data_IF_438986994921
#
_entry.id   IF_438986994921
#
_cell.length_a   1.000
_cell.length_b   1.000
_cell.length_c   1.000
_cell.angle_alpha   90.00
_cell.angle_beta   90.00
_cell.angle_gamma   90.00
#
_symmetry.space_group_name_H-M   'P 1'
#
loop_
_entity.id
_entity.type
_entity.pdbx_description
1 polymer ?
#
# COMPACT_ATOMS: atom_id res chain seq x y z
N UNK A 1 39.74 50.97 11.25
CA UNK A 1 39.92 51.66 9.52
C UNK A 1 40.65 50.81 8.38
N UNK A 2 42.19 50.67 8.83
CA UNK A 2 42.43 49.05 7.90
C UNK A 2 41.58 47.75 7.59
N UNK A 3 40.95 47.52 8.10
CA UNK A 3 39.83 46.56 8.28
C UNK A 3 38.73 46.50 7.22
N UNK A 4 38.15 47.58 7.27
CA UNK A 4 37.41 48.02 6.31
C UNK A 4 37.72 48.17 5.15
N UNK A 5 38.45 48.43 4.60
CA UNK A 5 39.76 48.60 3.53
C UNK A 5 40.06 47.91 3.00
N UNK A 6 40.68 46.37 3.63
CA UNK A 6 40.45 45.46 3.42
C UNK A 6 39.34 44.27 2.94
N UNK A 7 38.09 44.52 3.45
CA UNK A 7 36.90 44.57 3.33
C UNK A 7 35.80 44.81 1.86
N UNK A 8 36.08 46.04 1.86
CA UNK A 8 35.99 46.57 0.12
C UNK A 8 36.88 46.36 -0.81
N UNK A 9 38.03 45.85 -0.78
CA UNK A 9 38.91 45.48 -1.81
C UNK A 9 38.64 44.13 -1.72
N UNK A 10 38.20 43.21 -0.78
CA UNK A 10 38.07 41.54 -1.08
C UNK A 10 36.89 41.66 -1.69
N UNK A 11 35.69 42.48 -1.49
CA UNK A 11 34.11 42.33 -2.22
C UNK A 11 34.48 42.61 -3.75
N UNK A 12 35.11 44.30 -3.96
CA UNK A 12 35.80 44.34 -5.27
C UNK A 12 36.46 43.54 -6.28
N UNK A 13 37.27 42.29 -5.24
CA UNK A 13 38.05 41.48 -6.23
C UNK A 13 37.06 40.28 -6.17
N UNK A 14 35.68 40.16 -5.49
CA UNK A 14 34.62 39.10 -5.44
C UNK A 14 33.85 39.08 -6.66
N UNK A 15 33.60 40.62 -7.27
CA UNK A 15 32.59 41.36 -8.01
C UNK A 15 33.00 41.09 -9.08
N UNK A 16 34.80 41.04 -9.37
CA UNK A 16 35.39 40.95 -10.40
C UNK A 16 35.81 39.53 -11.12
N UNK A 17 35.43 38.71 -10.34
CA UNK A 17 35.44 37.10 -10.54
C UNK A 17 34.44 36.65 -11.01
N UNK A 18 33.87 36.68 -12.52
CA UNK A 18 32.92 37.00 -13.92
C UNK A 18 32.25 35.17 -13.70
N UNK A 19 33.16 34.72 -12.94
CA UNK A 19 32.70 33.05 -13.36
C UNK A 19 31.59 32.33 -12.17
N UNK A 20 31.71 32.86 -11.10
CA UNK A 20 30.21 32.72 -10.14
C UNK A 20 28.97 32.50 -10.06
N UNK A 21 28.71 34.17 -11.10
CA UNK A 21 27.19 34.24 -11.01
C UNK A 21 26.45 33.22 -11.79
N UNK A 22 26.92 32.81 -12.46
CA UNK A 22 26.15 31.36 -13.24
C UNK A 22 26.12 30.40 -12.97
N UNK A 23 27.39 30.03 -11.74
CA UNK A 23 27.02 28.91 -10.99
C UNK A 23 26.01 29.36 -9.50
N UNK A 24 25.60 30.23 -9.63
CA UNK A 24 25.07 30.91 -8.35
C UNK A 24 23.33 30.51 -8.89
N UNK A 25 23.76 31.33 -10.24
CA UNK A 25 21.90 30.96 -10.57
C UNK A 25 21.70 30.02 -10.75
N UNK A 26 22.55 29.40 -11.47
CA UNK A 26 22.12 27.63 -11.29
C UNK A 26 21.88 26.87 -10.51
N UNK A 27 22.18 26.99 -8.82
CA UNK A 27 21.98 26.39 -8.07
C UNK A 27 20.61 27.25 -7.53
N UNK A 28 20.04 28.50 -7.78
CA UNK A 28 19.36 29.04 -7.09
C UNK A 28 17.94 28.50 -8.16
N UNK A 29 18.23 28.21 -9.48
CA UNK A 29 17.56 27.32 -10.19
C UNK A 29 16.93 26.12 -10.09
N UNK A 30 17.75 25.45 -9.55
CA UNK A 30 18.41 23.87 -8.94
C UNK A 30 17.04 23.76 -7.98
N UNK A 31 17.83 25.07 -6.92
CA UNK A 31 16.70 24.64 -5.07
C UNK A 31 15.18 24.98 -6.16
N UNK A 32 15.10 26.13 -6.63
CA UNK A 32 13.71 26.63 -7.04
C UNK A 32 13.29 25.04 -7.99
N UNK A 33 13.32 24.55 -8.59
CA UNK A 33 12.83 23.62 -9.13
C UNK A 33 12.49 22.28 -8.38
N UNK A 34 13.22 21.79 -7.05
CA UNK A 34 13.04 21.09 -6.05
C UNK A 34 11.74 21.24 -5.31
N UNK A 35 11.79 22.91 -4.93
CA UNK A 35 10.54 23.35 -4.33
C UNK A 35 9.04 23.28 -5.32
N UNK A 36 9.62 23.53 -6.39
CA UNK A 36 8.08 23.58 -7.67
C UNK A 36 7.71 22.04 -7.55
N UNK A 37 8.80 20.73 -7.91
CA UNK A 37 8.36 19.63 -7.54
C UNK A 37 7.44 19.24 -6.52
N UNK A 38 8.18 19.50 -5.30
CA UNK A 38 7.30 19.39 -3.92
C UNK A 38 5.90 20.43 -3.94
N UNK A 39 5.77 21.54 -4.58
CA UNK A 39 4.78 21.72 -5.13
C UNK A 39 3.66 21.26 -5.71
N UNK A 40 4.08 20.87 -7.00
CA UNK A 40 3.12 20.31 -7.89
C UNK A 40 2.88 18.99 -7.06
N UNK A 41 3.65 18.23 -6.21
CA UNK A 41 2.79 17.09 -5.27
C UNK A 41 1.85 16.98 -4.72
N UNK A 42 1.80 18.34 -3.74
CA UNK A 42 1.14 18.78 -2.76
C UNK A 42 -0.24 19.72 -3.63
N UNK A 43 -0.21 20.05 -4.63
CA UNK A 43 -1.13 21.01 -5.55
C UNK A 43 -1.90 20.46 -6.22
N UNK A 44 -2.37 18.79 -6.18
CA UNK A 44 -3.27 18.29 -6.91
C UNK A 44 -2.99 17.96 -8.21
N UNK A 45 -2.26 18.31 -8.73
CA UNK A 45 -2.18 17.99 -10.73
C UNK A 45 -1.37 17.37 -10.34
N UNK A 46 -1.33 16.11 -9.93
CA UNK A 46 -0.26 14.28 -9.55
C UNK A 46 -0.92 14.11 -11.03
N UNK A 47 -0.88 14.27 -12.07
CA UNK A 47 -0.33 13.01 -13.26
C UNK A 47 0.00 12.27 -12.77
N UNK A 48 -1.09 11.13 -12.24
CA UNK A 48 -0.48 10.01 -11.67
C UNK A 48 0.83 9.49 -12.63
N UNK A 49 1.89 8.93 -12.26
CA UNK A 49 3.12 8.71 -13.09
C UNK A 49 2.87 7.99 -13.79
N UNK A 50 3.27 7.91 -14.91
CA UNK A 50 2.51 6.94 -15.76
C UNK A 50 3.22 5.23 -15.83
N UNK A 51 2.10 4.36 -14.68
CA UNK A 51 2.00 3.24 -14.32
C UNK A 51 3.15 2.48 -15.29
N UNK A 52 4.44 2.15 -14.86
CA UNK A 52 5.32 1.19 -15.87
C UNK A 52 4.95 0.28 -16.42
N UNK A 53 4.06 -0.17 -17.48
CA UNK A 53 3.51 -1.47 -17.84
C UNK A 53 4.74 -2.41 -17.99
N UNK A 54 4.77 -3.09 -16.73
CA UNK A 54 5.65 -4.46 -17.45
C UNK A 54 5.01 -5.46 -18.08
N UNK A 55 6.38 -5.48 -19.18
CA UNK A 55 6.19 -6.15 -20.24
C UNK A 55 5.37 -7.71 -19.92
N UNK A 56 5.80 -7.96 -18.64
CA UNK A 56 5.47 -9.87 -17.93
C UNK A 56 5.37 -8.92 -16.77
N UNK A 57 3.86 -9.41 -15.77
CA UNK A 57 3.37 -9.56 -14.73
C UNK A 57 4.44 -10.69 -14.37
N UNK A 58 4.56 -10.77 -12.84
CA UNK A 58 5.32 -11.74 -12.05
C UNK A 58 4.16 -13.23 -11.85
N UNK A 59 3.68 -12.51 -11.56
CA UNK A 59 1.99 -13.56 -11.00
C UNK A 59 1.00 -13.65 -12.31
N UNK A 60 0.52 -14.70 -12.85
CA UNK A 60 -0.90 -14.46 -14.01
C UNK A 60 -0.14 -13.86 -15.45
N UNK A 61 1.19 -14.72 -15.86
CA UNK A 61 1.62 -14.18 -16.92
C UNK A 61 0.96 -14.71 -17.84
N UNK A 62 -0.25 -15.79 -17.79
CA UNK A 62 -1.36 -16.22 -18.46
C UNK A 62 -2.55 -16.13 -17.91
N UNK A 63 -3.60 -15.52 -18.63
CA UNK A 63 -4.81 -15.38 -18.09
C UNK A 63 -5.73 -16.69 -17.75
N UNK A 64 -5.01 -16.94 -16.84
CA UNK A 64 -6.12 -18.07 -16.51
C UNK A 64 -7.00 -18.19 -15.97
N UNK A 65 -7.94 -18.77 -15.69
CA UNK A 65 -8.86 -18.75 -14.65
C UNK A 65 -8.91 -19.10 -13.43
N UNK A 66 -9.01 -18.22 -12.38
CA UNK A 66 -9.28 -18.63 -11.27
C UNK A 66 -10.46 -19.11 -10.61
N UNK A 67 -11.10 -19.31 -10.99
CA UNK A 67 -12.78 -19.52 -10.46
C UNK A 67 -13.48 -20.63 -11.85
N UNK A 68 -13.56 -21.96 -11.30
CA UNK A 68 -14.05 -22.62 -12.47
C UNK A 68 -15.47 -22.17 -13.19
N UNK A 69 -16.30 -21.50 -12.29
CA UNK A 69 -17.37 -20.97 -12.42
C UNK A 69 -17.69 -19.68 -12.63
N UNK A 70 -17.93 -19.26 -13.88
CA UNK A 70 -18.41 -17.68 -14.61
C UNK A 70 -19.32 -17.22 -14.12
N UNK A 71 -19.13 -16.55 -13.04
CA UNK A 71 -20.35 -15.96 -12.63
C UNK A 71 -20.08 -14.10 -12.16
N UNK A 72 -20.79 -13.76 -12.33
CA UNK A 72 -20.23 -12.01 -12.49
C UNK A 72 -19.32 -11.62 -11.11
N UNK A 73 -19.75 -12.33 -9.97
CA UNK A 73 -19.15 -12.06 -8.83
C UNK A 73 -18.36 -12.91 -8.78
N UNK A 74 -17.15 -14.06 -9.35
CA UNK A 74 -16.54 -14.60 -9.37
C UNK A 74 -15.70 -13.92 -10.28
N UNK A 75 -15.98 -13.26 -11.31
CA UNK A 75 -15.38 -12.65 -12.16
C UNK A 75 -14.80 -11.12 -11.88
N UNK A 76 -15.70 -10.23 -10.97
CA UNK A 76 -15.44 -9.24 -10.18
C UNK A 76 -14.23 -9.04 -9.05
N UNK A 77 -14.60 -10.80 -7.99
CA UNK A 77 -13.77 -10.94 -7.43
C UNK A 77 -12.20 -11.08 -7.97
N UNK A 78 -12.09 -12.04 -8.93
CA UNK A 78 -11.30 -12.59 -9.95
C UNK A 78 -10.25 -11.28 -10.43
N UNK A 79 -10.93 -9.90 -10.75
CA UNK A 79 -10.54 -8.85 -11.78
C UNK A 79 -9.91 -7.59 -10.33
N UNK A 80 -10.38 -8.24 -9.63
CA UNK A 80 -9.89 -7.12 -8.03
C UNK A 80 -8.82 -7.88 -7.64
N UNK A 81 -8.64 -9.03 -7.33
CA UNK A 81 -7.50 -9.85 -6.98
C UNK A 81 -6.40 -10.05 -7.97
N UNK A 82 -6.49 -9.98 -9.27
CA UNK A 82 -5.30 -10.22 -10.28
C UNK A 82 -5.13 -8.28 -10.30
N UNK A 83 -5.86 -7.65 -10.28
CA UNK A 83 -5.48 -5.51 -10.13
C UNK A 83 -4.36 -5.91 -9.37
N UNK A 84 -4.93 -6.44 -8.02
CA UNK A 84 -4.37 -6.21 -6.73
C UNK A 84 -2.50 -6.82 -6.71
N UNK A 85 -2.69 -8.50 -7.33
CA UNK A 85 -1.37 -9.14 -7.68
C UNK A 85 -0.68 -8.26 -8.95
N UNK A 86 -1.00 -7.76 -9.60
CA UNK A 86 -0.26 -7.43 -10.94
C UNK A 86 0.39 -5.93 -10.81
N UNK A 87 -0.10 -5.57 -9.01
CA UNK A 87 0.40 -3.83 -9.23
C UNK A 87 1.35 -4.37 -7.99
N UNK A 88 2.47 -4.29 -8.42
CA UNK A 88 3.96 -4.58 -7.54
C UNK A 88 4.10 -3.90 -5.96
N UNK A 89 3.53 -2.62 -6.60
CA UNK A 89 4.04 -1.35 -4.89
C UNK A 89 2.68 -2.15 -4.30
N UNK A 90 1.58 -2.54 -4.26
CA UNK A 90 0.73 -3.07 -3.49
C UNK A 90 0.87 -4.28 -3.04
N UNK A 91 1.52 -4.71 -3.54
CA UNK A 91 1.91 -6.48 -3.10
C UNK A 91 3.25 -5.86 -2.06
N UNK A 92 4.09 -5.14 -2.31
CA UNK A 92 5.12 -4.71 -1.36
C UNK A 92 4.60 -4.05 -0.40
N UNK A 93 3.80 -2.77 -0.44
CA UNK A 93 2.99 -2.54 0.89
C UNK A 93 2.45 -3.06 1.63
N UNK A 94 1.60 -4.01 0.87
CA UNK A 94 1.01 -5.43 1.54
C UNK A 94 2.52 -5.83 2.34
N UNK A 95 3.22 -6.46 1.99
CA UNK A 95 4.11 -7.03 2.78
C UNK A 95 4.77 -6.63 3.74
N UNK A 96 4.84 -5.27 3.72
CA UNK A 96 5.56 -4.14 4.79
C UNK A 96 4.20 -4.12 5.75
N UNK A 97 3.25 -4.06 5.34
CA UNK A 97 2.34 -3.87 6.86
C UNK A 97 2.58 -5.15 7.28
N UNK A 98 2.19 -6.32 6.71
CA UNK A 98 2.44 -8.40 7.85
C UNK A 98 4.08 -7.87 8.45
N UNK A 99 4.86 -7.39 7.83
CA UNK A 99 6.38 -7.12 7.98
C UNK A 99 6.17 -6.44 9.68
N UNK A 100 6.02 -4.90 9.34
CA UNK A 100 6.13 -4.03 10.23
C UNK A 100 4.99 -4.72 11.70
N UNK A 101 4.07 -4.95 11.25
CA UNK A 101 3.23 -5.47 12.06
C UNK A 101 3.76 -6.70 13.29
N UNK A 102 4.61 -7.98 12.11
CA UNK A 102 4.78 -8.72 12.97
C UNK A 102 6.25 -8.36 13.98
N UNK A 103 6.85 -7.21 13.37
CA UNK A 103 7.74 -6.60 14.37
C UNK A 103 7.24 -6.09 15.81
N UNK A 104 5.94 -5.19 15.40
CA UNK A 104 5.12 -4.80 16.77
C UNK A 104 4.64 -5.83 17.59
N UNK A 105 4.52 -7.10 17.19
CA UNK A 105 3.49 -8.41 17.84
C UNK A 105 5.19 -8.78 18.78
N UNK A 106 6.23 -8.62 18.09
CA UNK A 106 7.42 -9.46 18.89
C UNK A 106 7.65 -8.24 20.57
N UNK A 107 7.28 -7.00 20.19
CA UNK A 107 7.31 -6.44 21.52
C UNK A 107 6.74 -6.33 22.51
N UNK A 108 5.50 -7.21 21.93
CA UNK A 108 4.51 -7.28 23.72
C UNK A 108 4.59 -8.71 24.33
N UNK A 109 4.14 -9.11 25.33
CA UNK A 109 4.11 -9.96 26.07
C UNK A 109 3.04 -11.14 25.64
N UNK A 110 3.81 -12.37 25.63
CA UNK A 110 2.91 -13.64 24.99
C UNK A 110 1.47 -13.45 25.13
N UNK A 111 0.77 -13.27 26.31
CA UNK A 111 -0.69 -13.82 27.01
C UNK A 111 -1.46 -12.27 25.70
N UNK A 112 -0.94 -10.82 25.68
CA UNK A 112 -1.85 -10.00 24.71
C UNK A 112 -1.28 -10.40 23.18
N UNK A 113 -0.53 -11.06 22.63
CA UNK A 113 0.04 -11.49 21.25
C UNK A 113 -0.95 -12.06 20.66
N UNK A 114 -1.93 -12.87 21.13
CA UNK A 114 -3.22 -13.39 20.57
C UNK A 114 -4.43 -12.59 20.03
N UNK A 115 -4.28 -11.79 21.45
CA UNK A 115 -5.80 -10.18 21.25
C UNK A 115 -4.96 -9.74 19.79
N UNK A 116 -3.81 -9.11 20.07
CA UNK A 116 -3.18 -8.65 19.03
C UNK A 116 -3.45 -9.22 17.92
N UNK A 117 -2.81 -10.55 17.25
CA UNK A 117 -3.77 -11.11 16.77
C UNK A 117 -4.41 -10.52 15.82
N UNK A 118 -5.95 -10.64 16.56
CA UNK A 118 -7.46 -10.17 16.20
C UNK A 118 -7.39 -9.13 15.61
N UNK A 119 -6.50 -8.06 16.24
CA UNK A 119 -6.66 -6.51 15.58
C UNK A 119 -5.79 -6.54 14.35
N UNK A 120 -5.02 -7.63 14.02
CA UNK A 120 -4.27 -7.66 12.54
C UNK A 120 -5.26 -7.79 11.92
N UNK A 121 -6.22 -8.84 11.92
CA UNK A 121 -7.87 -9.26 10.74
C UNK A 121 -8.12 -7.63 10.41
N UNK A 122 -8.64 -6.92 11.30
CA UNK A 122 -9.25 -5.70 11.37
C UNK A 122 -8.40 -4.92 10.14
N UNK A 123 -7.21 -4.65 10.95
CA UNK A 123 -6.01 -4.08 10.10
C UNK A 123 -5.79 -4.52 8.37
N UNK A 124 -5.78 -5.77 8.34
CA UNK A 124 -5.59 -6.40 7.18
C UNK A 124 -6.53 -6.05 6.21
N UNK A 125 -7.96 -6.44 6.86
CA UNK A 125 -9.08 -6.45 5.97
C UNK A 125 -9.58 -4.73 5.47
N UNK A 126 -9.10 -3.72 6.61
CA UNK A 126 -9.07 -2.43 5.66
C UNK A 126 -7.88 -1.89 5.06
N UNK A 127 -6.36 -2.03 4.94
CA UNK A 127 -5.80 -2.10 4.14
C UNK A 127 -6.61 -2.87 2.57
N UNK A 128 -7.09 -4.22 2.37
CA UNK A 128 -7.35 -4.79 1.75
C UNK A 128 -8.74 -4.07 0.73
N UNK A 129 -9.72 -3.31 1.81
CA UNK A 129 -10.32 -2.68 1.30
C UNK A 129 -10.09 -1.34 0.62
N UNK A 130 -8.81 -0.43 0.97
CA UNK A 130 -8.29 0.50 0.11
C UNK A 130 -8.17 -0.13 -0.94
N UNK A 131 -7.66 -1.22 -1.62
CA UNK A 131 -7.18 -2.19 -2.79
C UNK A 131 -8.51 -2.26 -3.65
N UNK A 132 -9.51 -2.87 -2.91
CA UNK A 132 -10.97 -2.87 -3.72
C UNK A 132 -11.85 -1.34 -3.96
N UNK A 133 -11.24 -0.45 -3.08
CA UNK A 133 -12.14 0.49 -3.83
C UNK A 133 -11.14 0.97 -5.34
N UNK A 134 -9.78 1.12 -5.03
CA UNK A 134 -9.17 1.98 -5.98
C UNK A 134 -9.05 0.81 -7.45
N UNK A 135 -9.76 -0.56 -7.14
CA UNK A 135 -9.86 -1.04 -8.21
C UNK A 135 -11.56 -1.09 -8.44
N UNK A 136 -12.29 -0.58 -8.05
CA UNK A 136 -13.77 -0.20 -8.29
C UNK A 136 -13.99 0.91 -9.01
N UNK A 137 -13.17 1.84 -8.48
CA UNK A 137 -12.95 3.21 -9.21
C UNK A 137 -11.76 3.42 -10.43
N UNK A 138 -11.90 2.54 -10.42
CA UNK A 138 -10.91 2.27 -11.98
C UNK A 138 -11.38 2.83 -13.44
N UNK A 139 -11.22 3.20 -14.32
CA UNK A 139 -12.06 3.93 -15.51
C UNK A 139 -12.89 2.48 -16.04
N UNK A 140 -12.46 1.58 -16.12
CA UNK A 140 -12.54 0.07 -16.43
C UNK A 140 -14.17 -0.55 -15.91
N UNK A 141 -13.80 -0.41 -14.68
CA UNK A 141 -15.18 -1.16 -14.31
C UNK A 141 -16.11 -0.62 -13.93
N UNK A 142 -16.29 0.78 -13.69
CA UNK A 142 -17.19 1.95 -14.23
C UNK A 142 -18.13 1.65 -15.29
N UNK A 143 -17.88 1.24 -16.55
CA UNK A 143 -18.06 1.09 -17.70
C UNK A 143 -19.24 -0.12 -17.64
N UNK A 144 -19.10 -0.88 -16.69
CA UNK A 144 -20.04 -1.90 -17.01
C UNK A 144 -21.29 -1.54 -15.20
N UNK A 145 -22.51 -1.88 -15.93
CA UNK A 145 -23.89 -1.40 -14.84
C UNK A 145 -23.36 -2.88 -13.70
N UNK A 146 -22.61 -2.91 -13.30
CA UNK A 146 -22.80 -3.67 -11.75
C UNK A 146 -24.10 -3.78 -10.79
N UNK A 147 -24.75 -4.77 -10.57
CA UNK A 147 -25.69 -5.11 -9.65
C UNK A 147 -24.77 -4.29 -8.48
N UNK A 148 -26.03 -3.78 -6.82
CA UNK A 148 -25.17 -3.16 -6.07
C UNK A 148 -25.06 -4.47 -5.19
N UNK A 149 -26.06 -5.84 -4.91
CA UNK A 149 -26.03 -7.04 -4.75
C UNK A 149 -24.43 -7.73 -4.97
N UNK A 150 -24.62 -7.87 -6.42
CA UNK A 150 -23.28 -8.77 -6.74
C UNK A 150 -21.88 -7.63 -6.60
N UNK A 151 -21.59 -6.53 -6.76
CA UNK A 151 -20.28 -5.21 -6.14
C UNK A 151 -20.59 -6.10 -4.63
N UNK A 152 -21.36 -6.08 -3.57
CA UNK A 152 -21.20 -6.46 -2.37
C UNK A 152 -20.82 -7.61 -1.95
N UNK A 153 -21.58 -8.75 -2.25
CA UNK A 153 -21.15 -10.41 -2.59
C UNK A 153 -19.39 -10.38 -3.12
N UNK A 154 -19.08 -9.40 -4.07
CA UNK A 154 -17.67 -9.66 -4.86
C UNK A 154 -16.51 -9.26 -3.28
N UNK A 155 -17.61 -8.15 -2.81
CA UNK A 155 -16.09 -6.99 -2.12
C UNK A 155 -16.17 -8.14 -0.77
N UNK A 156 -17.10 -8.93 -0.46
CA UNK A 156 -16.77 -9.64 0.91
C UNK A 156 -15.69 -10.63 0.54
N UNK A 157 -15.98 -11.32 -0.72
CA UNK A 157 -15.21 -12.48 -1.21
C UNK A 157 -13.74 -11.92 -1.17
N UNK A 158 -13.79 -10.55 -2.21
CA UNK A 158 -12.05 -10.32 -2.46
C UNK A 158 -11.50 -10.03 -1.23
N UNK A 159 -12.26 -9.25 -0.30
CA UNK A 159 -11.47 -8.79 0.89
C UNK A 159 -10.66 -10.04 1.95
N UNK A 160 -11.75 -10.82 1.76
CA UNK A 160 -11.71 -12.34 2.91
C UNK A 160 -10.52 -12.92 2.04
N UNK A 161 -10.46 -13.82 0.61
CA UNK A 161 -9.52 -14.04 -0.08
C UNK A 161 -8.25 -13.53 0.14
N UNK A 162 -7.86 -11.63 0.22
CA UNK A 162 -6.69 -11.38 0.09
C UNK A 162 -6.40 -11.24 1.34
N UNK A 163 -6.92 -11.36 2.57
CA UNK A 163 -6.84 -10.95 3.93
C UNK A 163 -6.24 -11.90 4.49
N UNK A 164 -6.55 -13.06 4.31
CA UNK A 164 -6.47 -14.76 4.67
C UNK A 164 -4.67 -15.24 4.43
N UNK A 165 -3.98 -14.88 3.41
CA UNK A 165 -2.93 -15.24 3.62
C UNK A 165 -1.74 -14.54 4.65
N UNK A 166 -2.57 -13.15 4.48
CA UNK A 166 -1.58 -11.82 5.60
C UNK A 166 -2.11 -12.52 7.24
N UNK A 167 -3.09 -12.82 7.59
CA UNK A 167 -3.47 -13.32 8.90
C UNK A 167 -2.96 -14.47 9.10
N UNK A 168 -2.92 -15.28 8.41
CA UNK A 168 -2.10 -17.05 8.43
C UNK A 168 -0.74 -16.71 8.76
N UNK A 169 0.09 -16.31 7.62
CA UNK A 169 1.57 -15.87 7.74
C UNK A 169 1.77 -15.23 10.01
N UNK A 170 0.77 -14.15 10.01
CA UNK A 170 0.75 -13.45 11.30
C UNK A 170 0.17 -14.80 12.72
N UNK A 171 -0.30 -15.46 11.81
CA UNK A 171 -0.69 -16.51 13.22
C UNK A 171 0.24 -17.70 13.21
N UNK A 172 1.21 -18.06 12.27
CA UNK A 172 2.16 -18.91 12.29
C UNK A 172 3.44 -18.22 12.94
N UNK A 173 3.55 -16.57 12.91
CA UNK A 173 4.79 -15.78 13.40
C UNK A 173 4.71 -16.19 14.73
N UNK A 174 3.04 -15.78 15.61
CA UNK A 174 2.64 -15.88 16.95
C UNK A 174 3.17 -17.27 17.36
N UNK A 175 2.56 -18.43 16.50
CA UNK A 175 2.77 -19.70 17.14
C UNK A 175 4.03 -20.11 17.46
N UNK A 176 5.00 -19.60 16.57
CA UNK A 176 6.14 -19.78 16.63
C UNK A 176 6.89 -18.98 17.83
N UNK A 177 6.82 -17.83 18.28
CA UNK A 177 6.37 -17.22 19.16
C UNK A 177 6.50 -17.52 21.09
N UNK A 178 5.34 -18.41 20.88
CA UNK A 178 4.65 -18.89 22.26
C UNK A 178 5.03 -19.92 22.30
N UNK A 179 5.31 -20.80 21.43
CA UNK A 179 5.29 -22.32 21.49
C UNK A 179 4.14 -22.71 21.98
N UNK A 180 2.78 -22.50 21.83
CA UNK A 180 1.35 -22.42 22.12
C UNK A 180 1.09 -23.09 21.17
N UNK A 181 0.72 -24.12 20.72
CA UNK A 181 0.56 -25.10 18.85
C UNK A 181 -1.09 -25.15 19.68
N UNK A 182 -1.28 -25.57 21.12
CA UNK A 182 -2.57 -26.38 21.32
C UNK A 182 -3.66 -24.89 20.89
N UNK A 183 -3.21 -23.83 21.34
CA UNK A 183 -4.17 -22.74 21.63
C UNK A 183 -4.60 -22.35 20.20
N UNK A 184 -3.36 -22.75 19.31
CA UNK A 184 -3.47 -22.43 18.28
C UNK A 184 -4.31 -22.83 17.17
N UNK A 185 -4.65 -24.04 17.72
CA UNK A 185 -5.20 -24.86 16.80
C UNK A 185 -7.18 -24.53 17.18
N UNK A 186 -7.21 -24.14 18.22
CA UNK A 186 -8.66 -23.52 18.25
C UNK A 186 -8.95 -22.10 18.31
N UNK A 187 -7.88 -21.04 18.30
CA UNK A 187 -7.99 -19.52 18.08
C UNK A 187 -8.05 -19.83 16.29
N UNK A 188 -7.41 -20.47 15.61
CA UNK A 188 -7.53 -20.21 14.00
C UNK A 188 -9.00 -20.49 13.49
N UNK A 189 -9.41 -21.00 13.53
CA UNK A 189 -11.34 -21.18 13.21
C UNK A 189 -11.90 -19.97 13.54
N UNK A 190 -11.97 -19.79 14.86
CA UNK A 190 -11.85 -18.68 15.19
C UNK A 190 -12.03 -17.51 14.56
N UNK A 191 -10.38 -17.69 14.36
CA UNK A 191 -9.87 -16.41 13.62
C UNK A 191 -10.17 -16.09 12.17
N UNK A 192 -10.55 -17.16 11.72
CA UNK A 192 -10.82 -17.00 9.83
C UNK A 192 -12.39 -17.23 10.14
N UNK A 193 -13.62 -17.32 11.16
CA UNK A 193 -14.93 -16.90 10.92
C UNK A 193 -14.88 -15.22 11.44
N UNK A 194 -13.88 -15.02 12.40
CA UNK A 194 -13.96 -13.37 12.78
C UNK A 194 -13.52 -12.88 11.45
N UNK A 195 -12.60 -13.15 10.33
CA UNK A 195 -11.97 -12.59 9.22
C UNK A 195 -13.43 -12.50 8.71
N UNK A 196 -14.24 -13.67 8.00
CA UNK A 196 -15.31 -13.52 7.13
C UNK A 196 -16.79 -12.70 7.45
N UNK A 197 -16.42 -12.57 8.75
CA UNK A 197 -17.35 -11.38 9.57
C UNK A 197 -17.18 -9.91 9.41
N UNK A 198 -15.47 -9.79 9.94
CA UNK A 198 -15.54 -8.45 9.56
C UNK A 198 -15.44 -7.89 7.63
N UNK A 199 -14.57 -8.78 7.17
CA UNK A 199 -14.66 -8.88 5.33
C UNK A 199 -16.71 -8.79 5.00
N UNK A 200 -17.44 -9.24 5.65
CA UNK A 200 -18.80 -8.73 5.16
C UNK A 200 -19.46 -7.11 6.07
N UNK A 201 -18.78 -7.00 6.58
CA UNK A 201 -19.00 -5.67 8.07
C UNK A 201 -18.22 -4.93 6.74
N UNK A 202 -17.21 -4.57 6.49
CA UNK A 202 -16.71 -3.55 6.02
C UNK A 202 -16.88 -3.65 4.54
N UNK A 203 -17.19 -4.75 3.75
CA UNK A 203 -17.67 -4.47 2.30
C UNK A 203 -19.42 -3.80 2.50
N UNK A 204 -19.91 -4.05 3.65
CA UNK A 204 -21.38 -3.42 3.57
C UNK A 204 -21.07 -1.63 3.66
N UNK A 205 -20.17 -1.26 3.87
CA UNK A 205 -19.33 0.05 4.03
C UNK A 205 -19.22 0.47 2.48
N UNK A 206 -18.57 0.14 1.42
CA UNK A 206 -18.31 0.58 -0.22
C UNK A 206 -19.37 -0.22 -0.52
#
# INVERSE_FOLDING_TARGET
MILLIIFVLLIYRRISLDGTLLEAISLGQTAKMQFTNVLLRYAGTYIKKPITFRTRPFLFRDSNIIFKRRTSENALVELCLKSTLRHSANIKFYLQVIVVYALFLSIFPPIWKWTMWGVAIILLTAVVKLYWLESINSPYVTLFRLKSETKLAAASRSLFILALPGEAILALFVVLQTQQWLYALIILPIGFWLGKFVAKQFAMFS
#
